data_IF_845176123773
#
_entry.id   IF_845176123773
#
_cell.length_a   1.000
_cell.length_b   1.000
_cell.length_c   1.000
_cell.angle_alpha   90.00
_cell.angle_beta   90.00
_cell.angle_gamma   90.00
#
_symmetry.space_group_name_H-M   'P 1'
#
loop_
_entity.id
_entity.type
_entity.pdbx_description
1 polymer ?
#
# COMPACT_ATOMS: atom_id res chain seq x y z
N UNK A 1 -14.43 1.83 25.38
CA UNK A 1 -14.75 1.32 24.16
C UNK A 1 -15.31 2.44 23.38
N UNK A 2 -15.25 2.32 22.00
CA UNK A 2 -15.20 3.21 21.14
C UNK A 2 -17.26 3.24 20.54
N UNK A 3 -17.75 3.79 20.28
CA UNK A 3 -19.32 3.74 20.24
C UNK A 3 -18.89 3.49 18.28
N UNK A 4 -19.82 2.82 17.80
CA UNK A 4 -19.79 2.80 16.77
C UNK A 4 -20.54 4.07 16.07
N UNK A 5 -21.24 4.82 16.36
CA UNK A 5 -21.36 6.50 16.42
C UNK A 5 -20.30 7.37 16.20
N UNK A 6 -19.53 7.07 17.49
CA UNK A 6 -18.17 7.94 16.94
C UNK A 6 -16.87 7.81 15.75
N UNK A 7 -17.12 5.70 15.53
CA UNK A 7 -16.54 5.76 14.81
C UNK A 7 -16.79 6.12 13.20
N UNK A 8 -18.29 6.04 12.99
CA UNK A 8 -18.59 7.20 12.32
C UNK A 8 -18.40 8.42 11.97
N UNK A 9 -18.19 8.73 12.88
CA UNK A 9 -17.83 11.12 12.95
C UNK A 9 -16.67 10.50 12.56
N UNK A 10 -15.45 9.57 12.65
CA UNK A 10 -14.18 9.63 12.53
C UNK A 10 -13.87 9.80 10.64
N UNK A 11 -12.50 10.80 10.48
CA UNK A 11 -12.11 10.90 9.29
C UNK A 11 -11.61 9.68 8.26
N UNK A 12 -11.15 9.45 7.11
CA UNK A 12 -10.11 8.48 6.80
C UNK A 12 -9.02 9.44 6.28
N UNK A 13 -7.83 8.48 6.76
CA UNK A 13 -6.47 8.80 6.19
C UNK A 13 -5.80 8.76 4.78
N UNK A 14 -5.25 9.96 4.60
CA UNK A 14 -5.62 10.01 3.23
C UNK A 14 -3.83 9.30 3.04
N UNK A 15 -4.03 7.80 1.55
CA UNK A 15 -2.96 7.29 1.57
C UNK A 15 -2.36 6.84 0.03
N UNK A 16 -1.48 6.29 -0.30
CA UNK A 16 -1.29 6.12 -1.46
C UNK A 16 -0.81 4.51 -1.25
N UNK A 17 -1.15 3.56 -2.33
CA UNK A 17 -1.00 2.20 -2.26
C UNK A 17 0.01 2.02 -3.96
N UNK A 18 0.41 1.71 -4.10
CA UNK A 18 1.94 1.21 -5.20
C UNK A 18 1.53 -0.25 -5.45
N UNK A 19 0.83 -0.88 -7.00
CA UNK A 19 1.48 -2.58 -7.43
C UNK A 19 2.35 -1.95 -8.23
N UNK A 20 3.73 -2.76 -7.80
CA UNK A 20 4.64 -2.43 -8.50
C UNK A 20 5.35 -3.84 -9.51
N UNK A 21 5.05 -3.72 -10.59
CA UNK A 21 5.34 -4.83 -11.62
C UNK A 21 6.94 -4.63 -12.05
N UNK A 22 7.33 -6.52 -11.89
CA UNK A 22 8.65 -6.30 -12.91
C UNK A 22 8.38 -6.56 -14.18
N UNK A 23 9.77 -7.14 -14.78
CA UNK A 23 9.88 -7.41 -15.85
C UNK A 23 8.61 -8.81 -16.31
N UNK A 24 8.40 -9.75 -15.65
CA UNK A 24 7.86 -10.58 -15.84
C UNK A 24 6.28 -10.47 -15.32
N UNK A 25 5.69 -9.41 -14.68
CA UNK A 25 4.63 -9.13 -14.47
C UNK A 25 3.90 -9.32 -13.36
N UNK A 26 4.90 -9.79 -12.37
CA UNK A 26 4.90 -10.33 -10.92
C UNK A 26 4.63 -9.10 -10.34
N UNK A 27 4.00 -9.01 -9.07
CA UNK A 27 3.96 -7.62 -8.33
C UNK A 27 4.41 -8.05 -6.76
N UNK A 28 5.02 -6.84 -6.12
CA UNK A 28 6.51 -6.70 -4.77
C UNK A 28 5.45 -6.32 -4.18
N UNK A 29 5.68 -7.78 -3.03
CA UNK A 29 4.97 -7.60 -2.10
C UNK A 29 5.90 -7.77 -0.66
N UNK A 30 5.36 -7.13 0.26
CA UNK A 30 6.59 -7.19 1.49
C UNK A 30 5.74 -7.52 3.01
N UNK A 31 6.38 -8.22 4.12
CA UNK A 31 6.09 -8.54 5.31
C UNK A 31 6.13 -6.83 6.17
N UNK A 32 5.75 -7.20 6.94
CA UNK A 32 5.93 -5.92 8.30
C UNK A 32 6.79 -5.96 8.82
N UNK A 33 7.28 -5.14 9.56
CA UNK A 33 8.05 -5.46 10.76
C UNK A 33 7.33 -6.04 11.97
N UNK A 34 6.12 -4.77 12.25
CA UNK A 34 5.30 -4.83 13.17
C UNK A 34 4.07 -5.77 13.18
N UNK A 35 3.01 -5.29 13.36
CA UNK A 35 1.51 -6.07 12.43
C UNK A 35 1.19 -6.76 11.59
N UNK A 36 0.77 -7.78 12.03
CA UNK A 36 0.45 -8.92 11.12
C UNK A 36 1.40 -8.83 9.89
N UNK A 37 2.55 -9.80 10.66
CA UNK A 37 3.71 -9.87 10.34
C UNK A 37 3.60 -11.65 9.32
N UNK A 38 2.50 -11.89 9.19
CA UNK A 38 2.46 -12.85 8.46
C UNK A 38 1.96 -12.78 7.04
N UNK A 39 1.20 -11.81 7.35
CA UNK A 39 0.70 -11.33 5.40
C UNK A 39 2.08 -10.72 4.95
N UNK A 40 1.49 -10.36 3.85
CA UNK A 40 2.34 -9.99 2.48
C UNK A 40 1.27 -8.71 2.13
N UNK A 41 2.06 -7.87 2.21
CA UNK A 41 1.28 -6.76 1.15
C UNK A 41 1.62 -5.77 0.48
N UNK A 42 1.59 -4.94 -0.44
CA UNK A 42 1.89 -3.86 -1.57
C UNK A 42 2.07 -2.51 -0.72
N UNK A 43 3.40 -2.08 -1.02
CA UNK A 43 3.89 -0.98 -0.33
C UNK A 43 2.33 0.59 -0.61
N UNK A 44 2.93 0.87 0.76
CA UNK A 44 1.58 1.82 0.90
C UNK A 44 2.07 3.09 2.49
N UNK A 45 1.97 3.99 1.53
CA UNK A 45 2.24 5.15 3.05
C UNK A 45 1.21 6.45 3.31
N UNK A 46 1.47 7.60 3.83
CA UNK A 46 0.67 8.98 4.11
C UNK A 46 0.92 9.79 2.75
N UNK A 47 -0.32 10.18 2.89
CA UNK A 47 -0.21 12.15 2.11
C UNK A 47 0.14 12.83 2.81
N UNK A 48 1.48 13.11 2.66
CA UNK A 48 1.77 14.73 3.35
C UNK A 48 0.83 15.93 3.18
N UNK A 49 0.56 16.62 4.25
CA UNK A 49 -0.35 17.85 4.10
C UNK A 49 0.24 18.87 2.74
N UNK A 50 -0.46 19.24 1.74
CA UNK A 50 -0.40 19.96 0.55
C UNK A 50 0.66 18.74 -0.66
N UNK A 51 0.49 17.73 -0.46
CA UNK A 51 1.80 16.65 -1.02
C UNK A 51 0.58 16.40 -2.27
N UNK A 52 0.94 16.27 -3.71
CA UNK A 52 0.18 15.54 -4.54
C UNK A 52 0.55 14.35 -4.48
N UNK A 53 -0.81 13.39 -4.50
CA UNK A 53 -0.69 12.02 -4.64
C UNK A 53 0.50 11.60 -5.25
N UNK A 54 0.52 11.55 -6.86
CA UNK A 54 1.90 11.09 -7.15
C UNK A 54 3.48 11.41 -6.78
N UNK A 55 3.53 12.40 -6.20
CA UNK A 55 4.82 12.22 -5.59
C UNK A 55 5.03 11.95 -3.78
N UNK A 56 3.68 11.64 -3.82
CA UNK A 56 3.90 10.73 -2.17
C UNK A 56 3.91 9.29 -2.44
N UNK A 57 3.66 8.72 -3.49
CA UNK A 57 3.80 7.61 -4.16
C UNK A 57 5.04 7.10 -4.61
N UNK A 58 5.92 8.01 -5.22
CA UNK A 58 7.21 8.00 -5.61
C UNK A 58 7.66 8.42 -3.67
N UNK A 59 7.86 9.12 -3.55
CA UNK A 59 7.87 9.19 -2.14
C UNK A 59 8.22 7.60 -1.01
N UNK A 60 7.72 7.19 -0.79
CA UNK A 60 7.05 6.25 -0.13
C UNK A 60 7.39 5.22 -1.17
N UNK A 61 7.47 4.95 -2.22
CA UNK A 61 8.26 4.00 -2.84
C UNK A 61 9.74 3.74 -2.41
N UNK A 62 10.17 5.22 -2.28
CA UNK A 62 11.78 5.05 -2.16
C UNK A 62 11.91 4.64 -0.60
N UNK A 63 11.53 5.19 0.50
CA UNK A 63 11.85 5.32 1.59
C UNK A 63 11.38 3.76 2.40
N UNK A 64 10.01 3.17 1.57
CA UNK A 64 9.58 1.55 2.02
C UNK A 64 10.63 0.38 1.35
N UNK A 65 10.95 0.70 -0.11
CA UNK A 65 11.76 -0.28 -1.01
C UNK A 65 13.27 -0.20 -1.57
N UNK A 66 13.59 1.25 -1.50
CA UNK A 66 14.75 1.64 -1.73
C UNK A 66 15.11 1.97 -3.14
N UNK A 67 13.61 1.98 -3.83
CA UNK A 67 13.81 2.35 -5.57
C UNK A 67 13.40 3.45 -5.71
N UNK A 68 14.63 3.87 -6.67
CA UNK A 68 14.31 5.49 -7.18
C UNK A 68 13.69 5.45 -8.09
N UNK A 69 12.89 6.70 -7.98
CA UNK A 69 12.23 7.18 -9.02
C UNK A 69 12.89 7.31 -11.04
N UNK A 70 13.61 7.05 -10.45
CA UNK A 70 14.32 6.72 -12.36
C UNK A 70 14.28 5.27 -12.58
N UNK A 71 13.99 4.46 -11.72
CA UNK A 71 13.71 3.12 -11.72
C UNK A 71 12.66 2.54 -12.17
N UNK A 72 11.45 3.31 -12.53
CA UNK A 72 9.76 2.87 -12.39
C UNK A 72 9.44 4.25 -13.43
N UNK A 73 8.13 3.47 -13.75
CA UNK A 73 7.40 4.53 -14.50
C UNK A 73 5.64 4.32 -14.15
N UNK A 74 4.92 5.37 -13.89
CA UNK A 74 4.12 5.37 -13.71
C UNK A 74 3.08 4.76 -14.98
N UNK A 75 2.03 3.53 -14.89
CA UNK A 75 1.45 3.29 -16.16
C UNK A 75 -0.05 3.70 -15.92
N UNK A 76 -0.88 3.78 -15.02
CA UNK A 76 -1.59 3.92 -14.60
C UNK A 76 -2.10 4.36 -12.96
N UNK A 77 -3.19 4.95 -12.67
CA UNK A 77 -3.60 5.54 -11.40
C UNK A 77 -5.62 5.34 -11.27
N UNK A 78 -5.72 5.07 -9.98
CA UNK A 78 -7.09 4.95 -9.92
C UNK A 78 -8.01 6.45 -10.09
N UNK A 79 -9.38 6.13 -10.09
CA UNK A 79 -9.78 7.61 -10.32
C UNK A 79 -10.56 8.09 -9.51
N UNK A 80 -10.31 7.59 -8.24
CA UNK A 80 -11.06 7.53 -7.22
C UNK A 80 -10.34 7.12 -6.14
N UNK A 81 -11.06 7.24 -4.65
CA UNK A 81 -10.51 6.61 -3.73
C UNK A 81 -11.21 5.28 -3.25
N UNK A 82 -10.07 4.27 -2.61
CA UNK A 82 -10.32 3.04 -2.39
C UNK A 82 -10.17 3.14 -0.28
N UNK A 83 -11.78 2.78 -0.17
CA UNK A 83 -11.55 3.14 1.31
C UNK A 83 -11.37 1.77 1.81
N UNK A 84 -11.18 1.75 3.17
CA UNK A 84 -11.16 0.29 3.89
C UNK A 84 -11.22 0.93 5.50
N UNK A 85 -12.15 0.34 6.36
CA UNK A 85 -12.03 0.44 7.67
C UNK A 85 -11.52 -0.46 8.36
N UNK A 86 -10.90 0.08 9.41
CA UNK A 86 -10.09 -0.38 10.50
C UNK A 86 -11.34 -1.08 11.21
N UNK A 87 -10.59 -1.84 11.51
CA UNK A 87 -11.55 -3.06 13.05
C UNK A 87 -11.59 -2.12 13.88
N UNK A 88 -12.79 -2.54 14.99
CA UNK A 88 -12.88 -1.43 15.98
C UNK A 88 -11.23 -1.55 16.82
N UNK A 89 -11.02 -2.34 17.14
CA UNK A 89 -9.85 -2.67 18.00
C UNK A 89 -8.56 -2.60 17.69
N UNK A 90 -8.25 -1.76 16.47
CA UNK A 90 -6.94 -1.24 15.96
C UNK A 90 -7.56 0.13 15.92
N UNK A 91 -8.97 0.97 15.69
CA UNK A 91 -8.85 2.28 15.79
C UNK A 91 -8.03 3.11 16.88
N UNK A 92 -8.22 2.81 18.58
CA UNK A 92 -7.60 3.28 19.33
C UNK A 92 -6.23 3.01 19.73
N UNK A 93 -5.45 2.12 18.50
CA UNK A 93 -4.40 1.55 18.75
C UNK A 93 -3.10 1.99 17.30
N UNK A 94 -4.20 2.59 16.34
CA UNK A 94 -3.02 3.03 15.27
C UNK A 94 -3.80 5.15 15.63
N UNK A 95 -2.58 5.60 14.61
CA UNK A 95 -2.78 7.03 14.53
C UNK A 95 -3.26 7.79 15.43
N UNK A 96 -2.95 6.97 16.97
CA UNK A 96 -3.41 8.07 18.25
C UNK A 96 -5.15 7.86 18.32
N UNK A 97 -5.91 7.17 17.50
CA UNK A 97 -7.45 6.87 17.38
C UNK A 97 -8.06 7.77 16.15
N UNK A 98 -6.94 8.63 15.81
CA UNK A 98 -7.87 9.67 15.00
C UNK A 98 -8.25 9.67 13.70
N UNK A 99 -8.77 8.12 13.10
CA UNK A 99 -9.06 7.89 12.06
C UNK A 99 -10.06 6.31 12.31
N UNK A 100 -10.96 6.30 11.21
CA UNK A 100 -11.74 5.11 10.94
C UNK A 100 -11.15 3.89 10.26
N UNK A 101 -9.98 4.81 9.07
CA UNK A 101 -9.73 3.59 8.35
C UNK A 101 -8.44 4.69 7.26
N UNK A 102 -8.38 3.88 6.05
CA UNK A 102 -7.90 4.77 5.01
C UNK A 102 -8.82 5.24 3.49
N UNK A 103 -8.30 5.86 3.17
CA UNK A 103 -8.54 6.14 1.71
C UNK A 103 -7.75 6.69 0.72
N UNK A 104 -7.53 5.54 -0.09
CA UNK A 104 -6.59 4.90 -0.94
C UNK A 104 -6.20 5.54 -2.24
N UNK A 105 -5.07 6.47 -3.02
CA UNK A 105 -5.62 6.59 -4.52
C UNK A 105 -4.14 5.43 -4.66
N UNK A 106 -4.40 4.65 -5.72
CA UNK A 106 -3.71 3.68 -6.00
C UNK A 106 -2.51 3.94 -7.41
N UNK A 107 -1.52 3.35 -7.23
CA UNK A 107 -0.66 3.52 -8.54
C UNK A 107 0.38 2.51 -8.82
N UNK A 108 0.00 2.01 -10.35
CA UNK A 108 0.63 0.97 -11.24
C UNK A 108 1.63 1.49 -11.92
N UNK A 109 3.01 1.07 -10.87
CA UNK A 109 4.68 1.29 -11.78
C UNK A 109 5.03 -0.06 -12.09
N UNK A 110 5.78 0.33 -13.54
CA UNK A 110 6.79 -1.09 -13.95
C UNK A 110 8.03 -0.55 -13.39
N UNK A 111 8.83 -1.84 -13.19
CA UNK A 111 10.43 -1.62 -12.41
C UNK A 111 11.24 -2.32 -13.37
N UNK A 112 11.42 -1.11 -13.95
CA UNK A 112 12.92 -1.48 -14.35
C UNK A 112 14.20 -2.03 -13.92
N UNK A 113 14.45 -1.93 -13.27
CA UNK A 113 15.76 -2.16 -12.57
C UNK A 113 15.69 -3.97 -12.23
N UNK A 114 16.36 -4.11 -11.16
CA UNK A 114 17.08 -5.27 -10.64
C UNK A 114 16.81 -5.49 -9.44
N UNK A 115 16.70 -6.92 -9.00
CA UNK A 115 16.28 -7.27 -7.52
C UNK A 115 17.06 -6.33 -6.44
N UNK A 116 18.68 -6.70 -6.72
CA UNK A 116 19.66 -5.98 -6.00
C UNK A 116 19.61 -4.14 -5.93
N UNK A 117 18.32 -3.51 -6.84
CA UNK A 117 18.33 -2.38 -6.86
C UNK A 117 17.46 -1.74 -5.28
N UNK A 118 16.82 -3.08 -5.06
CA UNK A 118 15.69 -2.85 -4.01
C UNK A 118 16.61 -3.22 -2.56
N UNK A 119 16.03 -2.57 -1.43
CA UNK A 119 16.41 -2.37 -0.04
C UNK A 119 15.74 -1.90 0.90
N UNK A 120 15.17 -2.90 1.67
CA UNK A 120 14.42 -2.80 2.57
C UNK A 120 14.64 -2.43 4.05
N UNK A 121 16.20 -2.70 4.20
CA UNK A 121 16.64 -1.85 5.26
C UNK A 121 17.08 -0.40 4.85
N UNK A 122 15.86 -0.03 4.89
CA UNK A 122 16.11 1.65 4.68
C UNK A 122 16.17 2.13 6.00
N UNK A 123 16.45 3.98 6.38
CA UNK A 123 16.82 4.43 7.41
C UNK A 123 15.96 4.46 8.22
N UNK A 124 14.25 4.41 8.11
CA UNK A 124 12.80 3.94 9.14
C UNK A 124 12.68 2.78 8.00
N UNK A 125 13.51 1.25 8.63
CA UNK A 125 12.67 0.17 8.03
C UNK A 125 11.64 -0.05 8.40
N UNK A 126 10.27 -0.27 7.29
CA UNK A 126 9.20 -0.79 7.79
C UNK A 126 8.85 -2.54 7.51
N UNK A 127 9.93 -2.90 6.79
CA UNK A 127 9.80 -4.46 6.18
C UNK A 127 10.61 -5.29 6.09
N UNK A 128 10.50 -6.33 6.99
CA UNK A 128 11.50 -8.02 7.08
C UNK A 128 11.50 -8.89 5.96
N UNK A 129 10.86 -8.80 5.20
CA UNK A 129 11.08 -9.54 3.61
C UNK A 129 10.21 -8.90 2.65
N UNK A 130 10.87 -9.40 1.73
CA UNK A 130 10.30 -9.29 0.58
C UNK A 130 10.24 -9.75 -0.65
N UNK A 131 9.18 -9.95 -1.51
CA UNK A 131 8.91 -10.79 -2.55
C UNK A 131 8.57 -10.56 -4.16
N UNK A 132 8.60 -11.59 -5.23
CA UNK A 132 7.41 -11.57 -6.39
C UNK A 132 6.76 -12.19 -5.94
N UNK A 133 4.95 -11.69 -6.79
CA UNK A 133 3.92 -12.78 -6.90
C UNK A 133 3.43 -12.66 -7.80
N UNK A 134 2.31 -14.02 -8.63
CA UNK A 134 1.54 -13.25 -9.23
C UNK A 134 0.21 -11.98 -8.57
N UNK A 135 -0.18 -11.13 -9.40
CA UNK A 135 -0.90 -10.41 -9.23
C UNK A 135 -2.47 -10.82 -8.81
N UNK A 136 -2.93 -11.92 -9.45
CA UNK A 136 -4.16 -12.69 -8.50
C UNK A 136 -3.84 -13.60 -7.42
N UNK A 137 -2.97 -13.55 -7.13
CA UNK A 137 -2.36 -13.58 -5.60
C UNK A 137 -2.53 -12.84 -4.46
N UNK A 138 -3.08 -11.94 -4.80
CA UNK A 138 -2.57 -10.64 -3.87
C UNK A 138 -3.75 -10.77 -2.63
N UNK A 139 -5.39 -10.97 -3.07
CA UNK A 139 -6.01 -10.55 -2.18
C UNK A 139 -6.16 -11.97 -1.11
N UNK A 140 -5.47 -12.91 -1.66
CA UNK A 140 -5.38 -14.30 -0.67
C UNK A 140 -4.36 -13.95 0.32
N UNK A 141 -2.73 -13.31 0.40
CA UNK A 141 -1.69 -13.33 1.26
C UNK A 141 -2.14 -11.61 1.85
N UNK A 142 -2.73 -10.75 1.98
CA UNK A 142 -2.96 -9.68 2.76
C UNK A 142 -3.75 -9.87 3.64
N UNK A 143 -3.94 -8.98 4.90
CA UNK A 143 -4.69 -9.22 5.77
C UNK A 143 -6.07 -9.78 5.60
N UNK A 144 -6.77 -9.77 6.11
CA UNK A 144 -8.39 -10.16 5.44
C UNK A 144 -9.09 -8.97 5.55
N UNK A 145 -8.74 -8.02 6.71
CA UNK A 145 -9.85 -6.97 6.20
C UNK A 145 -9.68 -5.76 5.24
N UNK A 146 -8.53 -6.21 4.84
CA UNK A 146 -7.86 -5.37 3.00
C UNK A 146 -7.86 -5.97 1.75
N UNK A 147 -8.54 -7.29 1.90
CA UNK A 147 -8.89 -8.25 0.78
C UNK A 147 -9.84 -7.57 0.10
N UNK A 148 -10.76 -7.13 0.22
CA UNK A 148 -11.67 -6.19 -0.94
C UNK A 148 -10.91 -5.29 -1.57
N UNK A 149 -10.05 -4.34 -0.46
CA UNK A 149 -9.07 -3.46 -0.99
C UNK A 149 -8.19 -3.49 -2.55
N UNK A 150 -7.81 -4.65 -2.23
CA UNK A 150 -6.82 -5.51 -3.06
C UNK A 150 -7.66 -6.36 -4.32
N UNK A 151 -8.58 -6.61 -4.53
CA UNK A 151 -9.49 -6.78 -5.11
C UNK A 151 -10.36 -5.79 -5.82
N UNK A 152 -10.65 -4.97 -5.60
CA UNK A 152 -10.66 -3.57 -6.55
C UNK A 152 -9.32 -2.89 -6.67
N UNK A 153 -8.04 -2.84 -6.60
CA UNK A 153 -6.89 -2.81 -6.86
C UNK A 153 -6.75 -3.47 -8.52
N UNK A 154 -7.08 -4.98 -8.26
CA UNK A 154 -6.80 -5.84 -9.52
C UNK A 154 -8.24 -5.22 -10.82
N UNK A 155 -9.13 -5.32 -10.40
CA UNK A 155 -9.98 -4.74 -11.07
C UNK A 155 -9.69 -3.84 -11.88
N UNK A 156 -9.53 -2.17 -10.97
CA UNK A 156 -8.77 -1.13 -11.69
C UNK A 156 -7.91 -0.82 -12.86
N UNK A 157 -6.78 -1.71 -12.64
CA UNK A 157 -6.12 -2.01 -13.09
C UNK A 157 -5.48 -3.37 -14.14
N UNK A 158 -6.93 -4.12 -13.92
CA UNK A 158 -6.86 -5.66 -15.16
C UNK A 158 -6.37 -5.60 -16.51
N UNK A 159 -6.45 -4.17 -17.06
CA UNK A 159 -6.16 -3.83 -18.52
C UNK A 159 -4.67 -4.02 -18.81
N UNK A 160 -4.23 -3.87 -17.68
CA UNK A 160 -2.80 -3.95 -17.74
C UNK A 160 -1.68 -5.21 -17.05
N UNK A 161 -2.74 -6.19 -16.86
CA UNK A 161 -2.15 -7.33 -15.50
C UNK A 161 -2.26 -8.77 -16.80
#
# INVERSE_FOLDING_TARGET
MILQTDIENLPYRSNVGLMVLNKSGEAFVAQRLEYYANAWQMPQGGIDPGEDAQEAALRELEEETGITRDKVTIIAETQGWITYELPPDLISKLWDGKYRGQKQKWFLLRFFGEDNDINIETEEPEFSAWKWIAPSALPEVIVPFKRDVYVAVLEAFQDHL
#
